data_IF_038288415912
#
_entry.id   IF_038288415912
#
_cell.length_a   1.000
_cell.length_b   1.000
_cell.length_c   1.000
_cell.angle_alpha   90.00
_cell.angle_beta   90.00
_cell.angle_gamma   90.00
#
_symmetry.space_group_name_H-M   'P 1'
#
loop_
_entity.id
_entity.type
_entity.pdbx_description
1 polymer ?
#
# COMPACT_ATOMS: atom_id res chain seq x y z
N UNK A 1 -18.87 46.32 35.80
CA UNK A 1 -19.79 44.97 35.01
C UNK A 1 -18.66 43.84 35.53
N UNK A 2 -19.31 43.62 36.42
CA UNK A 2 -18.20 42.44 37.09
C UNK A 2 -18.50 40.88 35.65
N UNK A 3 -17.32 40.79 35.57
CA UNK A 3 -16.96 39.78 34.55
C UNK A 3 -17.00 38.20 35.14
N UNK A 4 -18.39 37.51 35.18
CA UNK A 4 -18.81 36.27 35.56
C UNK A 4 -17.67 35.60 35.69
N UNK A 5 -16.06 35.36 35.77
CA UNK A 5 -15.23 34.15 35.59
C UNK A 5 -15.66 32.56 35.86
N UNK A 6 -16.34 31.70 35.11
CA UNK A 6 -16.90 30.60 35.78
C UNK A 6 -15.77 30.04 35.69
N UNK A 7 -15.13 29.53 36.78
CA UNK A 7 -14.26 28.59 37.00
C UNK A 7 -14.43 27.80 36.78
N UNK A 8 -13.69 26.96 35.56
CA UNK A 8 -14.61 25.19 35.20
C UNK A 8 -13.35 24.33 36.34
N UNK A 9 -14.35 23.61 36.41
CA UNK A 9 -13.94 22.97 37.30
C UNK A 9 -12.65 21.94 36.92
N UNK A 10 -11.73 21.62 38.04
CA UNK A 10 -10.72 20.76 37.10
C UNK A 10 -10.96 19.26 36.86
N UNK A 11 -10.85 19.41 35.93
CA UNK A 11 -11.69 17.70 34.85
C UNK A 11 -10.11 17.08 35.87
N UNK A 12 -10.88 15.58 36.60
CA UNK A 12 -10.55 14.74 36.35
C UNK A 12 -9.00 14.40 35.95
N UNK A 13 -8.23 13.80 36.52
CA UNK A 13 -6.96 13.42 35.71
C UNK A 13 -7.26 12.05 34.93
N UNK A 14 -7.78 11.08 35.79
CA UNK A 14 -8.78 9.76 34.65
C UNK A 14 -9.25 10.50 33.75
N UNK A 15 -10.11 11.52 34.03
CA UNK A 15 -10.66 11.66 32.54
C UNK A 15 -10.29 12.36 31.20
N UNK A 16 -9.27 12.99 31.97
CA UNK A 16 -7.79 13.83 30.73
C UNK A 16 -7.69 12.85 30.14
N UNK A 17 -6.96 11.61 30.76
CA UNK A 17 -6.29 10.55 30.51
C UNK A 17 -7.38 9.54 29.07
N UNK A 18 -8.20 9.37 30.04
CA UNK A 18 -9.62 8.72 28.53
C UNK A 18 -9.49 9.27 27.67
N UNK A 19 -9.64 10.74 27.46
CA UNK A 19 -9.80 11.89 26.65
C UNK A 19 -9.01 11.31 25.33
N UNK A 20 -7.13 11.66 26.68
CA UNK A 20 -6.42 11.45 25.43
C UNK A 20 -6.06 10.27 24.63
N UNK A 21 -6.31 8.94 25.14
CA UNK A 21 -7.10 7.81 24.67
C UNK A 21 -7.68 7.52 23.67
N UNK A 22 -8.57 7.81 23.75
CA UNK A 22 -10.00 7.74 22.84
C UNK A 22 -9.66 9.03 21.68
N UNK A 23 -8.74 10.05 21.62
CA UNK A 23 -8.95 10.88 20.81
C UNK A 23 -7.55 9.89 20.15
N UNK A 24 -6.43 9.60 20.71
CA UNK A 24 -5.57 8.58 20.23
C UNK A 24 -6.30 7.40 19.01
N UNK A 25 -7.32 6.64 19.92
CA UNK A 25 -7.98 5.68 19.03
C UNK A 25 -8.62 6.16 17.87
N UNK A 26 -9.51 7.52 18.09
CA UNK A 26 -9.98 7.76 16.94
C UNK A 26 -9.01 8.12 15.44
N UNK A 27 -7.94 8.70 15.63
CA UNK A 27 -7.36 9.51 15.24
C UNK A 27 -6.47 8.11 14.53
N UNK A 28 -6.11 6.79 14.70
CA UNK A 28 -5.90 5.67 14.27
C UNK A 28 -6.78 4.79 13.64
N UNK A 29 -8.09 5.02 13.94
CA UNK A 29 -9.16 4.59 12.86
C UNK A 29 -8.94 5.84 12.05
N UNK A 30 -8.93 6.98 11.68
CA UNK A 30 -9.22 7.60 10.42
C UNK A 30 -7.80 7.11 10.03
N UNK A 31 -6.86 6.97 10.47
CA UNK A 31 -5.80 6.56 9.42
C UNK A 31 -5.58 5.28 9.08
N UNK A 32 -6.32 4.44 9.41
CA UNK A 32 -6.87 3.24 8.44
C UNK A 32 -8.19 3.21 7.55
N UNK A 33 -8.70 4.46 7.65
CA UNK A 33 -10.04 4.69 7.02
C UNK A 33 -9.35 5.54 5.59
N UNK A 34 -8.46 6.11 5.46
CA UNK A 34 -7.65 6.72 4.51
C UNK A 34 -6.73 5.81 4.09
N UNK A 35 -5.93 4.78 4.89
CA UNK A 35 -5.14 3.88 3.80
C UNK A 35 -6.08 2.94 3.35
N UNK A 36 -7.26 2.68 3.33
CA UNK A 36 -8.29 1.92 2.53
C UNK A 36 -8.61 2.90 1.40
N UNK A 37 -8.89 4.48 1.74
CA UNK A 37 -9.59 5.01 0.93
C UNK A 37 -8.24 5.65 -0.67
N UNK A 38 -7.37 5.85 0.12
CA UNK A 38 -6.37 6.56 -0.53
C UNK A 38 -5.58 5.30 -1.67
N UNK A 39 -5.19 3.87 -1.14
CA UNK A 39 -4.88 3.26 -2.17
C UNK A 39 -5.27 2.84 -3.08
N UNK A 40 -4.88 1.97 -4.10
CA UNK A 40 -5.12 1.33 -5.56
C UNK A 40 -5.96 -0.05 -4.78
N UNK A 41 -7.16 0.09 -5.34
CA UNK A 41 -7.96 -1.52 -5.04
C UNK A 41 -7.84 -2.31 -4.50
N UNK A 42 -6.68 -2.95 -5.18
CA UNK A 42 -5.58 -4.03 -4.93
C UNK A 42 -5.61 -4.32 -3.57
N UNK A 43 -4.75 -2.95 -3.11
CA UNK A 43 -3.83 -2.53 -1.33
C UNK A 43 -5.12 -2.62 -0.62
N UNK A 44 -5.97 -2.12 -1.20
CA UNK A 44 -7.33 -1.52 -0.18
C UNK A 44 -8.24 -2.73 -0.04
N UNK A 45 -8.41 -3.64 -0.82
CA UNK A 45 -9.08 -5.01 -0.15
C UNK A 45 -7.96 -5.64 0.45
N UNK A 46 -7.06 -5.60 0.12
CA UNK A 46 -5.58 -6.30 0.89
C UNK A 46 -6.04 -5.86 2.21
N UNK A 47 -6.03 -4.66 2.56
CA UNK A 47 -6.24 -4.23 3.68
C UNK A 47 -7.77 -4.24 4.56
N UNK A 48 -8.74 -4.62 4.20
CA UNK A 48 -10.10 -4.69 4.65
C UNK A 48 -10.60 -6.49 4.39
N UNK A 49 -9.48 -7.26 3.93
CA UNK A 49 -9.57 -8.54 4.25
C UNK A 49 -8.95 -8.81 5.77
N UNK A 50 -8.13 -8.05 5.53
CA UNK A 50 -6.91 -8.14 6.88
C UNK A 50 -7.97 -7.80 8.15
N UNK A 51 -8.91 -6.51 7.98
CA UNK A 51 -9.68 -5.95 9.08
C UNK A 51 -11.25 -7.37 9.45
N UNK A 52 -11.10 -7.61 8.68
CA UNK A 52 -12.66 -8.72 8.57
C UNK A 52 -11.77 -9.98 9.34
N UNK A 53 -10.73 -10.46 8.73
CA UNK A 53 -10.01 -11.57 9.54
C UNK A 53 -9.47 -11.40 10.94
N UNK A 54 -9.15 -10.29 11.20
CA UNK A 54 -8.11 -10.19 12.30
C UNK A 54 -9.00 -9.83 13.45
N UNK A 55 -10.04 -9.23 12.92
CA UNK A 55 -10.84 -7.98 13.65
C UNK A 55 -9.91 -6.99 14.69
N UNK A 56 -8.78 -7.31 14.53
CA UNK A 56 -8.08 -6.25 15.50
C UNK A 56 -7.11 -4.84 14.25
N UNK A 57 -8.03 -4.13 14.36
CA UNK A 57 -7.43 -2.84 13.70
C UNK A 57 -6.26 -1.82 13.43
N UNK A 58 -5.79 -2.16 14.86
CA UNK A 58 -4.63 -1.88 15.21
C UNK A 58 -3.50 -1.96 14.32
N UNK A 59 -3.40 -3.38 14.80
CA UNK A 59 -2.88 -4.32 14.42
C UNK A 59 -2.72 -4.56 12.73
N UNK A 60 -3.45 -4.22 12.37
CA UNK A 60 -3.22 -3.94 10.78
C UNK A 60 -2.59 -2.24 9.73
N UNK A 61 -3.51 -2.03 11.30
CA UNK A 61 -2.29 -0.15 10.67
C UNK A 61 -0.85 -0.04 11.08
N UNK A 62 -0.56 -0.86 12.41
CA UNK A 62 0.72 -1.36 12.45
C UNK A 62 1.80 -1.74 10.84
N UNK A 63 1.01 -2.96 10.35
CA UNK A 63 1.52 -3.51 9.34
C UNK A 63 1.37 -3.04 8.24
N UNK A 64 0.89 -2.14 7.79
CA UNK A 64 0.31 -0.78 7.09
C UNK A 64 1.61 -0.44 6.79
N UNK A 65 1.86 0.58 7.90
CA UNK A 65 2.63 1.53 8.40
C UNK A 65 4.08 0.80 8.55
N UNK A 66 4.44 -0.72 8.56
CA UNK A 66 5.78 -0.90 8.52
C UNK A 66 6.05 -1.91 6.83
N UNK A 67 5.08 -2.15 6.08
CA UNK A 67 5.26 -2.03 4.28
C UNK A 67 5.71 -1.16 4.06
N UNK A 68 5.20 0.58 4.40
CA UNK A 68 5.30 1.45 3.69
C UNK A 68 6.94 1.66 4.22
N UNK A 69 7.07 1.17 5.28
CA UNK A 69 8.86 1.64 5.50
C UNK A 69 9.55 0.83 4.32
N UNK A 70 9.32 -0.57 4.33
CA UNK A 70 10.29 -1.90 3.60
C UNK A 70 10.11 -0.95 2.32
N UNK A 71 8.90 -1.23 1.62
CA UNK A 71 8.41 -0.92 0.10
C UNK A 71 8.53 0.84 0.01
N UNK A 72 9.43 1.15 -0.83
CA UNK A 72 9.49 2.89 -1.01
C UNK A 72 8.96 3.02 -2.10
N UNK A 73 8.25 3.85 -1.80
CA UNK A 73 6.95 4.17 -3.35
C UNK A 73 7.87 3.96 -4.40
N UNK A 74 7.21 3.53 -5.50
CA UNK A 74 7.52 3.40 -6.73
C UNK A 74 7.23 4.66 -7.83
N UNK A 75 7.07 5.72 -7.69
CA UNK A 75 6.56 6.84 -8.02
C UNK A 75 7.74 7.69 -7.98
N UNK A 76 8.96 7.90 -7.40
CA UNK A 76 10.15 8.43 -7.63
C UNK A 76 10.82 7.57 -8.19
N UNK A 77 10.79 7.02 -9.16
CA UNK A 77 11.58 6.24 -10.48
C UNK A 77 10.61 5.65 -11.57
N UNK A 78 9.61 7.33 -12.31
CA UNK A 78 9.91 7.26 -13.65
C UNK A 78 10.43 8.83 -14.31
N UNK A 79 12.05 8.84 -14.41
CA UNK A 79 12.66 9.74 -14.89
C UNK A 79 13.74 9.32 -15.57
N UNK A 80 13.87 8.61 -16.04
CA UNK A 80 14.82 8.54 -17.63
C UNK A 80 14.22 7.19 -18.37
N UNK A 81 13.38 7.96 -19.32
CA UNK A 81 13.42 7.59 -20.58
C UNK A 81 14.84 7.77 -21.46
N UNK A 82 15.59 6.38 -21.81
CA UNK A 82 16.65 6.37 -22.71
C UNK A 82 16.21 5.24 -23.06
N UNK A 83 15.67 5.27 -24.09
CA UNK A 83 15.57 4.16 -25.34
C UNK A 83 16.78 3.32 -25.29
N UNK A 84 16.87 1.93 -25.22
CA UNK A 84 17.83 1.44 -25.89
C UNK A 84 17.18 0.02 -26.33
N UNK A 85 17.14 0.27 -27.83
CA UNK A 85 16.96 -0.47 -28.86
C UNK A 85 17.99 -1.44 -28.88
N UNK A 86 17.43 -3.00 -27.96
CA UNK A 86 18.37 -3.59 -28.66
C UNK A 86 17.84 -4.92 -29.44
N UNK A 87 18.08 -4.37 -31.06
CA UNK A 87 18.14 -5.33 -31.79
C UNK A 87 18.08 -6.83 -31.43
N UNK A 88 16.93 -7.22 -31.81
CA UNK A 88 17.69 -8.62 -31.65
C UNK A 88 17.71 -9.25 -33.21
N UNK A 89 19.24 -10.20 -32.98
CA UNK A 89 19.45 -10.28 -34.43
C UNK A 89 18.40 -11.51 -34.58
N UNK A 90 17.84 -10.86 -36.28
CA UNK A 90 17.14 -12.14 -36.55
C UNK A 90 18.22 -13.39 -37.38
N UNK A 91 18.25 -14.01 -36.61
CA UNK A 91 18.83 -15.55 -37.22
C UNK A 91 18.03 -16.40 -38.15
N UNK A 92 18.34 -15.52 -39.66
CA UNK A 92 18.01 -16.55 -40.23
C UNK A 92 18.49 -17.82 -40.75
N UNK A 93 17.39 -18.84 -40.59
CA UNK A 93 17.53 -20.12 -40.83
C UNK A 93 17.42 -20.10 -42.46
N UNK A 94 18.52 -20.23 -42.94
CA UNK A 94 19.09 -20.97 -44.00
C UNK A 94 18.40 -22.50 -44.50
N UNK A 95 16.90 -22.44 -45.45
CA UNK A 95 16.73 -23.55 -46.01
C UNK A 95 17.67 -24.11 -46.74
N UNK A 96 18.56 -25.32 -46.57
CA UNK A 96 19.15 -26.05 -47.09
C UNK A 96 18.55 -27.32 -46.98
N UNK A 97 17.86 -27.46 -48.39
CA UNK A 97 17.42 -28.13 -49.37
C UNK A 97 18.11 -29.31 -49.50
N UNK A 98 18.09 -30.80 -48.98
CA UNK A 98 18.73 -31.80 -49.66
C UNK A 98 17.44 -32.97 -50.01
N UNK A 99 17.72 -32.99 -50.92
CA UNK A 99 16.89 -34.32 -51.95
C UNK A 99 17.53 -35.41 -51.68
N UNK A 100 16.82 -36.88 -51.61
CA UNK A 100 17.05 -38.26 -51.99
C UNK A 100 16.49 -39.21 -51.22
N UNK A 101 15.52 -39.40 -51.62
CA UNK A 101 14.80 -41.06 -52.56
C UNK A 101 15.50 -41.96 -51.81
N UNK A 102 14.37 -42.64 -51.36
CA UNK A 102 14.13 -44.29 -51.81
C UNK A 102 12.78 -44.89 -51.47
N UNK A 103 12.30 -45.13 -52.28
CA UNK A 103 11.44 -46.00 -52.80
C UNK A 103 11.77 -47.26 -51.61
N UNK A 104 10.64 -47.79 -50.85
CA UNK A 104 9.69 -49.34 -51.32
C UNK A 104 10.76 -50.40 -51.21
N UNK A 105 10.47 -52.08 -51.01
CA UNK A 105 9.12 -52.19 -51.04
C UNK A 105 8.29 -52.34 -49.70
#
# INVERSE_FOLDING_TARGET
METCLYETPPVPVAVKKKCETLMLENQQYRELFNAIHERPDCEAQEIFNRIRTSNEPFSVLEAVKQAEVLLPDPVSSSQSDEATQASVPSLRYESSSRTQDSDRP
#
